data_IF_402263315726
#
_entry.id   IF_402263315726
#
_cell.length_a   1.000
_cell.length_b   1.000
_cell.length_c   1.000
_cell.angle_alpha   90.00
_cell.angle_beta   90.00
_cell.angle_gamma   90.00
#
_symmetry.space_group_name_H-M   'P 1'
#
loop_
_entity.id
_entity.type
_entity.pdbx_description
1 polymer ?
#
# COMPACT_ATOMS: atom_id res chain seq x y z
N UNK A 1 -5.31 32.64 -45.07
CA UNK A 1 -3.98 31.62 -44.87
C UNK A 1 -4.01 31.69 -43.36
N UNK A 2 -4.18 30.31 -42.61
CA UNK A 2 -4.01 30.15 -41.45
C UNK A 2 -2.61 30.28 -40.53
N UNK A 3 -2.32 31.53 -39.77
CA UNK A 3 -1.21 31.62 -39.04
C UNK A 3 -1.11 30.45 -37.76
N UNK A 4 -0.21 30.03 -37.74
CA UNK A 4 -0.18 28.65 -36.41
C UNK A 4 0.33 29.79 -35.37
N UNK A 5 -0.18 29.12 -34.13
CA UNK A 5 0.08 30.21 -32.89
C UNK A 5 1.65 30.18 -32.97
N UNK A 6 2.41 29.36 -32.74
CA UNK A 6 3.92 29.08 -32.75
C UNK A 6 4.82 30.77 -33.32
N UNK A 7 4.03 31.46 -34.46
CA UNK A 7 4.35 32.02 -36.04
C UNK A 7 4.34 33.12 -35.14
N UNK A 8 2.81 33.84 -34.29
CA UNK A 8 2.64 35.07 -33.81
C UNK A 8 3.65 35.92 -33.48
N UNK A 9 4.70 35.31 -32.69
CA UNK A 9 5.85 36.04 -31.93
C UNK A 9 6.65 36.57 -33.26
N UNK A 10 6.95 36.00 -33.90
CA UNK A 10 8.07 36.24 -34.66
C UNK A 10 7.35 37.23 -35.98
N UNK A 11 6.35 36.84 -36.48
CA UNK A 11 5.40 37.88 -36.94
C UNK A 11 5.07 39.18 -36.58
N UNK A 12 5.14 39.25 -34.90
CA UNK A 12 4.55 40.41 -34.47
C UNK A 12 6.06 41.55 -34.22
N UNK A 13 7.72 40.57 -34.05
CA UNK A 13 9.32 40.89 -34.05
C UNK A 13 9.30 41.86 -35.36
N UNK A 14 8.49 41.61 -36.42
CA UNK A 14 8.96 41.75 -37.74
C UNK A 14 7.98 42.76 -38.01
N UNK A 15 6.94 43.00 -37.49
CA UNK A 15 6.36 44.54 -37.94
C UNK A 15 6.99 45.91 -37.57
N UNK A 16 6.95 46.95 -38.14
CA UNK A 16 7.15 48.13 -38.19
C UNK A 16 6.77 48.76 -36.64
N UNK A 17 7.76 49.40 -36.09
CA UNK A 17 7.52 49.88 -34.92
C UNK A 17 6.40 51.33 -34.72
N UNK A 18 6.18 52.08 -36.09
CA UNK A 18 5.51 52.47 -36.23
C UNK A 18 4.41 52.84 -37.65
N UNK A 19 3.26 52.30 -38.14
CA UNK A 19 2.80 51.96 -38.87
C UNK A 19 2.49 52.62 -40.02
N UNK A 20 2.69 53.51 -40.90
CA UNK A 20 2.34 54.43 -42.13
C UNK A 20 0.92 54.23 -42.21
N UNK A 21 -0.11 55.20 -42.95
CA UNK A 21 -1.64 54.91 -42.99
C UNK A 21 -1.54 54.03 -44.01
N UNK A 22 -1.20 53.90 -44.92
CA UNK A 22 -1.13 52.80 -45.86
C UNK A 22 -1.16 51.60 -45.57
N UNK A 23 -0.14 51.16 -44.22
CA UNK A 23 -0.12 49.86 -43.75
C UNK A 23 -1.15 49.75 -42.79
N UNK A 24 -2.00 50.56 -42.59
CA UNK A 24 -3.38 50.13 -41.84
C UNK A 24 -4.61 50.41 -42.20
N UNK A 25 -4.73 51.19 -43.70
CA UNK A 25 -6.05 50.79 -44.52
C UNK A 25 -5.50 49.90 -45.98
N UNK A 26 -4.53 48.89 -45.09
CA UNK A 26 -4.70 47.47 -46.14
C UNK A 26 -4.07 47.90 -47.60
N UNK A 27 -3.65 49.25 -47.93
CA UNK A 27 -3.30 49.11 -49.07
C UNK A 27 -1.14 48.52 -49.45
N UNK A 28 -0.60 48.62 -48.55
CA UNK A 28 0.49 47.82 -48.73
C UNK A 28 0.89 47.16 -47.60
N UNK A 29 1.24 46.23 -47.93
CA UNK A 29 2.57 44.97 -46.87
C UNK A 29 2.76 45.21 -45.96
N UNK A 30 2.61 45.59 -44.45
CA UNK A 30 3.42 45.94 -43.30
C UNK A 30 5.01 45.25 -43.16
N UNK A 31 5.24 44.48 -43.73
CA UNK A 31 6.61 43.68 -44.14
C UNK A 31 7.70 43.60 -44.99
N UNK A 32 6.67 44.26 -46.07
CA UNK A 32 8.04 44.72 -47.28
C UNK A 32 7.61 46.11 -47.70
N UNK A 33 6.21 46.95 -47.49
CA UNK A 33 6.19 47.91 -47.56
C UNK A 33 5.72 48.15 -49.60
N UNK A 34 5.29 46.66 -50.03
CA UNK A 34 4.80 47.03 -51.28
C UNK A 34 3.37 46.53 -51.44
N UNK A 35 2.83 47.40 -52.19
CA UNK A 35 1.27 47.40 -52.33
C UNK A 35 0.84 46.07 -52.77
N UNK A 36 -0.38 45.95 -52.06
CA UNK A 36 -1.48 44.58 -52.19
C UNK A 36 -1.43 44.79 -53.88
N UNK A 37 -1.72 45.35 -54.61
CA UNK A 37 -2.48 45.09 -55.92
C UNK A 37 -3.52 44.05 -56.00
N UNK A 38 -3.40 43.09 -56.74
CA UNK A 38 -4.35 41.98 -56.59
C UNK A 38 -4.03 40.95 -56.15
N UNK A 39 -3.52 41.10 -55.30
CA UNK A 39 -3.04 40.42 -53.84
C UNK A 39 -4.15 40.39 -52.37
N UNK A 40 -4.79 39.20 -52.14
CA UNK A 40 -5.95 39.13 -51.26
C UNK A 40 -4.86 39.41 -49.85
N UNK A 41 -5.12 40.70 -48.73
CA UNK A 41 -4.50 41.06 -47.40
C UNK A 41 -4.44 39.83 -46.91
N UNK A 42 -3.61 39.48 -45.89
CA UNK A 42 -3.63 38.70 -44.55
C UNK A 42 -3.82 39.33 -43.20
N UNK A 43 -5.00 39.76 -42.66
CA UNK A 43 -4.98 40.13 -41.45
C UNK A 43 -3.99 39.66 -40.55
N UNK A 44 -3.35 40.91 -39.51
CA UNK A 44 -2.35 40.27 -38.22
C UNK A 44 -2.77 40.67 -37.11
N UNK A 45 -4.14 41.70 -37.61
CA UNK A 45 -5.00 41.38 -35.90
C UNK A 45 -6.15 40.94 -35.40
N UNK A 46 -6.57 41.34 -34.27
CA UNK A 46 -7.31 40.33 -33.71
C UNK A 46 -9.16 39.97 -34.70
N UNK A 47 -9.07 40.95 -35.13
CA UNK A 47 -10.36 41.08 -36.38
C UNK A 47 -10.10 41.26 -38.22
N UNK A 48 -10.75 40.11 -38.28
CA UNK A 48 -10.52 40.47 -39.96
C UNK A 48 -10.77 42.02 -40.83
N UNK A 49 -11.14 42.59 -40.03
CA UNK A 49 -11.64 44.19 -40.99
C UNK A 49 -10.42 45.07 -39.90
N UNK A 50 -9.94 44.39 -39.71
CA UNK A 50 -8.87 45.98 -38.99
C UNK A 50 -7.75 45.90 -38.41
N UNK A 51 -7.07 46.76 -38.69
CA UNK A 51 -4.93 46.14 -38.02
C UNK A 51 -4.22 46.61 -39.31
N UNK A 52 -2.77 45.34 -38.99
CA UNK A 52 -1.70 45.59 -39.56
C UNK A 52 -2.65 44.21 -40.76
N UNK A 53 -1.40 44.42 -41.58
CA UNK A 53 -1.61 43.17 -43.15
C UNK A 53 -0.98 42.73 -44.02
N UNK A 54 -0.53 41.69 -43.54
CA UNK A 54 0.52 40.74 -44.51
C UNK A 54 0.07 40.50 -45.94
N UNK A 55 1.33 40.22 -46.67
CA UNK A 55 1.25 39.45 -47.89
C UNK A 55 1.78 37.97 -47.87
N UNK A 56 1.02 37.49 -48.44
CA UNK A 56 1.61 35.71 -48.25
C UNK A 56 2.76 35.19 -48.83
N UNK A 57 3.75 36.30 -49.23
CA UNK A 57 4.85 36.00 -49.42
C UNK A 57 5.40 36.10 -48.34
N UNK A 58 5.87 37.03 -47.37
CA UNK A 58 6.06 37.37 -46.65
C UNK A 58 5.84 36.62 -45.12
N UNK A 59 4.57 36.25 -45.16
CA UNK A 59 4.16 35.30 -44.19
C UNK A 59 4.61 33.86 -44.18
N UNK A 60 4.59 33.99 -45.62
CA UNK A 60 5.31 32.20 -45.60
C UNK A 60 6.77 31.92 -45.13
N UNK A 61 7.44 33.09 -45.52
CA UNK A 61 8.98 33.40 -44.74
C UNK A 61 8.91 33.60 -43.31
N UNK A 62 7.96 33.98 -42.88
CA UNK A 62 7.91 34.13 -41.37
C UNK A 62 7.78 33.37 -40.70
N UNK A 63 6.51 32.43 -41.25
CA UNK A 63 6.46 31.44 -40.70
C UNK A 63 7.11 30.19 -40.44
N UNK A 64 8.00 30.14 -42.24
CA UNK A 64 9.35 29.05 -42.22
C UNK A 64 10.10 29.40 -41.20
N UNK A 65 10.49 30.83 -41.03
CA UNK A 65 11.29 31.06 -39.89
C UNK A 65 11.30 30.62 -38.46
N UNK A 66 9.89 30.62 -38.32
CA UNK A 66 9.38 30.55 -36.96
C UNK A 66 9.03 29.21 -36.65
N UNK A 67 8.73 28.42 -37.70
CA UNK A 67 8.94 26.79 -37.62
C UNK A 67 10.41 26.29 -37.06
N UNK A 68 11.49 27.06 -37.82
CA UNK A 68 12.68 26.41 -37.80
C UNK A 68 13.55 27.01 -36.66
N UNK A 69 13.39 28.22 -35.98
CA UNK A 69 13.23 28.57 -34.87
C UNK A 69 12.68 27.68 -33.57
N UNK A 70 11.70 27.23 -33.95
CA UNK A 70 10.91 26.20 -32.63
C UNK A 70 11.39 25.12 -32.74
N UNK A 71 11.82 24.38 -33.91
CA UNK A 71 12.57 22.90 -34.03
C UNK A 71 13.50 23.09 -33.97
N UNK A 72 14.82 24.17 -33.63
CA UNK A 72 15.70 24.38 -33.35
C UNK A 72 15.88 24.38 -31.44
N UNK A 73 14.78 25.09 -30.85
CA UNK A 73 14.67 25.24 -29.34
C UNK A 73 14.21 23.93 -29.04
N UNK A 74 12.91 22.69 -29.75
CA UNK A 74 13.15 22.11 -29.26
C UNK A 74 14.34 20.56 -29.44
N UNK A 75 14.70 20.86 -30.20
CA UNK A 75 16.09 19.95 -30.79
C UNK A 75 17.46 19.92 -29.24
N UNK A 76 17.23 21.35 -28.97
CA UNK A 76 17.85 21.91 -27.97
C UNK A 76 17.50 21.54 -26.43
N UNK A 77 16.39 21.38 -26.48
CA UNK A 77 15.53 20.98 -24.96
C UNK A 77 15.47 19.52 -24.64
N UNK A 78 15.72 18.89 -26.13
CA UNK A 78 15.76 17.24 -26.35
C UNK A 78 17.08 16.80 -25.81
N UNK A 79 18.03 17.91 -26.26
CA UNK A 79 19.34 17.32 -26.37
C UNK A 79 19.78 17.24 -24.44
N UNK A 80 19.27 18.50 -23.90
CA UNK A 80 19.30 19.17 -22.69
C UNK A 80 19.06 18.51 -22.01
N UNK A 81 17.42 17.86 -21.96
CA UNK A 81 16.82 16.46 -21.25
C UNK A 81 17.51 15.19 -20.91
N UNK A 82 18.47 14.98 -22.09
CA UNK A 82 18.70 13.24 -22.45
C UNK A 82 20.23 13.74 -21.77
N UNK A 83 20.87 14.75 -21.63
CA UNK A 83 22.24 15.18 -20.70
C UNK A 83 21.62 15.14 -19.57
N UNK A 84 20.26 15.98 -18.80
CA UNK A 84 19.80 15.54 -17.47
C UNK A 84 19.77 14.35 -17.21
N UNK A 85 18.80 13.61 -17.58
CA UNK A 85 18.16 12.36 -17.54
C UNK A 85 19.65 11.38 -17.18
N UNK A 86 20.99 11.59 -18.44
CA UNK A 86 21.92 10.31 -18.25
C UNK A 86 22.64 11.12 -17.16
N UNK A 87 22.80 12.68 -16.43
CA UNK A 87 23.31 12.42 -14.93
C UNK A 87 22.80 12.06 -14.18
N UNK A 88 21.12 11.96 -13.67
CA UNK A 88 20.68 11.41 -13.12
C UNK A 88 20.82 10.12 -12.86
N UNK A 89 20.31 8.78 -13.97
CA UNK A 89 20.72 7.62 -13.95
C UNK A 89 21.79 7.05 -13.53
N UNK A 90 22.83 7.90 -13.67
CA UNK A 90 24.28 7.83 -12.84
C UNK A 90 24.45 8.13 -11.02
N UNK A 91 23.74 8.73 -10.57
CA UNK A 91 23.34 9.30 -9.76
C UNK A 91 22.64 8.06 -8.87
N UNK A 92 21.20 7.62 -9.21
CA UNK A 92 19.96 6.97 -8.89
C UNK A 92 21.21 5.49 -8.72
N UNK A 93 21.74 5.23 -10.34
CA UNK A 93 22.53 3.31 -9.38
C UNK A 93 23.81 3.53 -8.71
N UNK A 94 24.42 4.76 -8.36
CA UNK A 94 25.07 4.85 -7.05
C UNK A 94 24.27 4.67 -5.91
N UNK A 95 23.52 5.60 -5.84
CA UNK A 95 22.84 5.53 -4.62
C UNK A 95 22.22 4.49 -4.42
N UNK A 96 21.42 3.11 -5.72
CA UNK A 96 20.80 1.92 -5.70
C UNK A 96 21.90 0.96 -4.73
N UNK A 97 22.83 1.12 -5.19
CA UNK A 97 24.45 0.13 -4.77
C UNK A 97 25.09 0.86 -3.51
N UNK A 98 24.42 1.70 -3.01
CA UNK A 98 24.65 2.23 -1.43
C UNK A 98 23.65 1.93 -1.25
N UNK A 99 22.49 1.56 -1.37
CA UNK A 99 21.23 1.08 -0.44
C UNK A 99 21.37 -0.67 -0.86
N UNK A 100 21.83 -1.00 -1.48
CA UNK A 100 22.03 -2.43 -1.85
C UNK A 100 23.70 -2.86 -0.96
N UNK A 101 24.75 -2.16 -0.57
CA UNK A 101 25.61 -2.57 0.30
C UNK A 101 25.24 -2.39 1.89
N UNK A 102 24.36 -1.56 2.03
CA UNK A 102 24.04 -1.22 3.37
C UNK A 102 22.53 -2.67 3.86
N UNK A 103 21.92 -3.04 2.78
CA UNK A 103 21.07 -4.25 2.97
C UNK A 103 22.03 -5.84 3.28
N UNK A 104 23.30 -5.78 2.68
CA UNK A 104 24.14 -7.05 2.77
C UNK A 104 24.44 -6.53 3.88
N UNK A 105 24.80 -5.78 4.38
CA UNK A 105 25.27 -5.43 5.66
C UNK A 105 24.34 -5.67 6.80
N UNK A 106 23.51 -5.57 6.54
CA UNK A 106 22.23 -6.09 7.66
C UNK A 106 22.14 -7.40 7.37
N UNK A 107 22.13 -8.44 6.19
CA UNK A 107 21.90 -9.36 6.49
C UNK A 107 23.02 -10.04 7.16
N UNK A 108 24.55 -9.17 7.01
CA UNK A 108 25.49 -10.08 7.44
C UNK A 108 25.30 -9.90 9.14
N UNK A 109 24.90 -8.97 9.63
CA UNK A 109 24.64 -8.34 11.02
C UNK A 109 23.81 -9.81 11.81
N UNK A 110 22.75 -10.08 11.42
CA UNK A 110 21.31 -10.88 11.51
C UNK A 110 22.29 -11.86 11.48
N UNK A 111 22.83 -12.92 10.56
CA UNK A 111 23.55 -14.00 10.73
C UNK A 111 24.54 -13.99 11.87
N UNK A 112 25.08 -12.64 12.05
CA UNK A 112 26.64 -12.85 13.23
C UNK A 112 25.88 -12.96 14.37
N UNK A 113 24.63 -12.19 14.61
CA UNK A 113 23.56 -12.21 15.73
C UNK A 113 22.74 -13.53 16.13
N UNK A 114 22.66 -14.50 15.20
CA UNK A 114 21.84 -15.59 15.12
C UNK A 114 22.70 -16.73 15.25
N UNK A 115 24.54 -16.75 14.72
CA UNK A 115 25.36 -17.88 14.61
C UNK A 115 25.67 -17.59 16.19
N UNK A 116 25.72 -16.06 16.68
CA UNK A 116 26.40 -16.46 18.26
C UNK A 116 27.96 -16.08 18.13
N UNK A 117 28.38 -16.06 16.53
CA UNK A 117 29.77 -15.84 16.16
C UNK A 117 30.39 -14.40 16.81
N UNK A 118 29.73 -13.76 17.31
CA UNK A 118 30.57 -12.67 18.05
C UNK A 118 29.87 -12.47 19.79
N UNK A 119 30.97 -11.87 20.45
CA UNK A 119 29.99 -11.84 21.68
C UNK A 119 28.85 -10.52 21.59
N UNK A 120 27.73 -10.36 22.39
CA UNK A 120 26.82 -9.70 22.56
C UNK A 120 26.84 -8.17 22.39
N UNK A 121 28.00 -7.71 23.47
CA UNK A 121 28.14 -6.08 23.34
C UNK A 121 28.33 -5.84 22.11
N UNK A 122 29.52 -6.85 21.54
CA UNK A 122 29.87 -6.74 20.09
C UNK A 122 28.78 -6.65 18.82
N UNK A 123 27.91 -7.54 18.79
CA UNK A 123 26.75 -7.46 18.01
C UNK A 123 25.95 -6.17 18.05
N UNK A 124 25.30 -5.52 19.55
CA UNK A 124 25.01 -4.20 19.68
C UNK A 124 25.87 -3.26 19.05
N UNK A 125 26.96 -2.87 19.33
CA UNK A 125 27.87 -1.94 18.23
C UNK A 125 27.95 -1.79 17.25
N UNK A 126 27.90 -3.16 16.75
CA UNK A 126 27.11 -3.05 14.85
C UNK A 126 25.95 -3.02 14.68
N UNK A 127 24.87 -3.17 15.37
CA UNK A 127 23.75 -2.74 14.95
C UNK A 127 23.82 -1.53 15.22
N UNK A 128 24.68 -0.27 16.03
CA UNK A 128 24.71 0.73 16.21
C UNK A 128 25.42 1.62 14.64
N UNK A 129 26.29 0.78 14.62
CA UNK A 129 26.32 0.99 12.91
C UNK A 129 26.48 1.41 12.02
N UNK A 130 25.84 0.35 11.85
CA UNK A 130 24.71 -0.21 10.83
C UNK A 130 23.39 0.83 10.81
N UNK A 131 22.66 1.04 11.79
CA UNK A 131 21.58 2.03 11.70
C UNK A 131 22.45 3.31 11.53
N UNK A 132 23.66 3.80 11.81
CA UNK A 132 23.76 5.05 11.61
C UNK A 132 24.04 4.98 9.87
N UNK A 133 24.74 3.69 9.44
CA UNK A 133 24.80 3.27 7.58
C UNK A 133 23.66 3.85 6.86
N UNK A 134 22.21 3.04 7.43
CA UNK A 134 20.84 2.99 7.27
C UNK A 134 20.86 4.90 6.99
N UNK A 135 20.67 5.19 8.11
CA UNK A 135 20.27 6.88 8.08
C UNK A 135 21.22 7.71 7.16
N UNK A 136 22.20 8.04 6.40
CA UNK A 136 23.00 8.32 6.02
C UNK A 136 22.38 7.53 4.06
N UNK A 137 22.16 6.86 4.13
CA UNK A 137 22.05 6.10 3.01
C UNK A 137 20.23 6.61 2.67
N UNK A 138 19.13 6.73 3.68
CA UNK A 138 18.25 6.62 2.98
C UNK A 138 18.00 8.73 3.23
N UNK A 139 18.37 9.22 3.82
CA UNK A 139 18.66 10.73 4.15
C UNK A 139 19.47 11.15 2.56
N UNK A 140 20.15 10.63 1.41
CA UNK A 140 20.84 10.85 0.73
C UNK A 140 20.19 10.70 -0.80
N UNK A 141 18.81 10.50 -0.41
CA UNK A 141 18.02 10.13 -1.56
C UNK A 141 18.09 10.86 -3.04
N UNK A 142 18.53 10.95 -3.92
CA UNK A 142 18.70 11.56 -5.18
C UNK A 142 17.23 12.29 -5.94
N UNK A 143 17.15 13.50 -5.49
CA UNK A 143 15.68 13.83 -6.40
C UNK A 143 15.81 13.89 -8.13
N UNK A 144 14.64 13.31 -8.08
CA UNK A 144 14.55 13.32 -9.28
C UNK A 144 14.35 14.55 -10.90
N UNK A 145 15.00 14.63 -11.75
CA UNK A 145 14.97 16.05 -12.52
C UNK A 145 12.93 15.90 -13.38
N UNK A 146 12.56 17.31 -13.34
CA UNK A 146 11.20 17.36 -14.31
C UNK A 146 10.93 16.39 -15.37
N UNK A 147 12.33 15.87 -15.87
CA UNK A 147 12.13 14.80 -17.16
C UNK A 147 12.11 13.43 -16.83
N UNK A 148 12.18 13.12 -15.60
CA UNK A 148 12.57 11.53 -14.99
C UNK A 148 11.15 11.48 -15.75
N UNK A 149 10.97 9.44 -15.04
CA UNK A 149 9.97 8.89 -15.69
C UNK A 149 9.03 8.98 -13.89
N UNK A 150 7.65 9.89 -13.43
CA UNK A 150 7.20 9.88 -12.48
C UNK A 150 6.83 8.22 -12.14
N UNK A 151 6.80 7.32 -12.84
CA UNK A 151 6.79 5.62 -12.71
C UNK A 151 7.98 4.72 -12.69
N UNK A 152 9.43 5.41 -12.09
CA UNK A 152 10.44 4.92 -11.84
C UNK A 152 10.37 3.94 -10.25
N UNK A 153 10.12 3.44 -10.00
CA UNK A 153 9.73 2.48 -8.72
C UNK A 153 10.76 1.69 -8.51
N UNK A 154 12.43 2.17 -8.93
CA UNK A 154 13.44 1.49 -8.47
C UNK A 154 13.59 1.65 -7.30
N UNK A 155 14.16 3.13 -7.33
CA UNK A 155 14.24 3.46 -5.87
C UNK A 155 13.53 3.21 -4.45
N UNK A 156 11.86 3.17 -4.30
CA UNK A 156 10.86 2.51 -3.36
C UNK A 156 11.42 1.09 -3.22
N UNK A 157 11.42 0.76 -4.18
CA UNK A 157 11.29 -1.13 -4.12
C UNK A 157 12.97 -1.03 -3.14
N UNK A 158 13.90 -0.81 -3.28
CA UNK A 158 15.38 -0.95 -2.96
C UNK A 158 15.04 -0.53 -1.28
N UNK A 159 14.57 0.63 -1.25
CA UNK A 159 14.31 1.45 -0.01
C UNK A 159 13.92 0.52 0.68
N UNK A 160 12.28 0.16 0.20
CA UNK A 160 11.32 -0.89 0.99
C UNK A 160 12.35 -2.60 1.15
N UNK A 161 12.89 -3.07 0.64
CA UNK A 161 14.01 -3.99 0.76
C UNK A 161 15.09 -3.68 1.68
N UNK A 162 15.61 -2.69 1.78
CA UNK A 162 16.49 -2.58 2.82
C UNK A 162 15.70 -2.37 4.32
N UNK A 163 14.82 -1.65 4.38
CA UNK A 163 13.74 -1.71 5.34
C UNK A 163 13.44 -3.24 6.37
N UNK A 164 13.01 -4.11 5.39
CA UNK A 164 12.68 -5.21 6.00
C UNK A 164 14.13 -6.10 6.52
N UNK A 165 15.78 -5.89 5.41
CA UNK A 165 16.75 -6.46 6.02
C UNK A 165 16.23 -5.60 7.44
N UNK A 166 16.84 -5.00 7.85
CA UNK A 166 17.00 -3.83 8.89
C UNK A 166 15.75 -4.09 9.65
N UNK A 167 15.10 -4.31 10.26
CA UNK A 167 13.67 -4.82 10.57
C UNK A 167 14.50 -6.14 11.00
N UNK A 168 15.11 -7.25 10.34
CA UNK A 168 15.55 -8.65 10.46
C UNK A 168 16.64 -8.35 11.73
N UNK A 169 18.01 -7.47 10.95
CA UNK A 169 19.23 -7.38 11.86
C UNK A 169 18.58 -6.70 13.17
N UNK A 170 17.54 -5.91 13.51
CA UNK A 170 17.22 -5.52 14.98
C UNK A 170 16.80 -6.62 15.61
N UNK A 171 15.80 -7.45 15.33
CA UNK A 171 15.11 -8.46 15.67
C UNK A 171 16.32 -9.20 16.07
N UNK A 172 17.29 -10.30 15.42
CA UNK A 172 17.87 -11.10 15.52
C UNK A 172 19.03 -10.47 16.50
N UNK A 173 19.19 -9.12 16.12
CA UNK A 173 20.37 -8.59 17.52
C UNK A 173 19.38 -8.37 18.65
N UNK A 174 18.56 -8.19 18.86
CA UNK A 174 17.75 -7.73 20.21
C UNK A 174 17.54 -8.96 20.78
N UNK A 175 17.36 -9.81 20.39
CA UNK A 175 16.53 -11.23 20.77
C UNK A 175 18.48 -12.03 20.97
N UNK A 176 19.50 -11.75 20.94
CA UNK A 176 20.06 -11.44 21.30
C UNK A 176 21.40 -11.16 22.77
N UNK A 177 20.69 -10.17 22.50
CA UNK A 177 20.89 -8.83 23.83
C UNK A 177 19.92 -9.71 24.92
N UNK A 178 18.56 -9.53 24.68
CA UNK A 178 17.87 -10.32 26.35
C UNK A 178 18.28 -11.55 26.42
N UNK A 179 18.42 -12.26 25.56
CA UNK A 179 19.21 -13.72 26.42
C UNK A 179 20.72 -13.44 27.17
N UNK A 180 21.58 -12.79 26.51
CA UNK A 180 22.88 -12.49 27.01
C UNK A 180 22.04 -11.64 28.48
N UNK A 181 21.44 -10.56 29.16
CA UNK A 181 21.03 -9.61 29.86
C UNK A 181 20.21 -11.02 30.82
N UNK A 182 19.49 -11.81 30.36
CA UNK A 182 18.53 -12.84 31.21
C UNK A 182 20.03 -13.97 31.54
N UNK A 183 20.78 -13.81 31.23
CA UNK A 183 21.45 -15.40 31.77
C UNK A 183 22.68 -14.67 32.45
N UNK A 184 23.36 -13.35 32.18
CA UNK A 184 23.79 -12.24 32.85
C UNK A 184 23.01 -12.03 34.56
N UNK A 185 21.63 -12.54 34.96
CA UNK A 185 21.10 -11.72 35.62
C UNK A 185 20.76 -12.55 36.60
N UNK A 186 21.08 -14.46 35.90
CA UNK A 186 20.62 -15.76 36.82
C UNK A 186 21.72 -15.71 38.30
N UNK A 187 20.72 -15.63 39.08
CA UNK A 187 21.66 -16.05 40.52
C UNK A 187 22.57 -17.28 40.28
N UNK A 188 23.89 -17.22 41.32
CA UNK A 188 24.88 -18.26 40.93
C UNK A 188 24.28 -19.69 41.45
N UNK A 189 22.72 -19.97 42.26
CA UNK A 189 22.28 -20.98 42.68
C UNK A 189 20.86 -21.20 41.92
N UNK A 190 20.63 -20.74 40.90
CA UNK A 190 19.29 -21.12 40.30
C UNK A 190 18.75 -21.92 41.49
N UNK A 191 17.48 -21.80 41.98
CA UNK A 191 16.07 -22.72 42.86
C UNK A 191 15.72 -23.01 40.98
N UNK A 192 16.57 -23.97 40.89
CA UNK A 192 15.50 -24.44 39.42
C UNK A 192 14.38 -25.16 39.67
N UNK A 193 13.10 -24.20 38.75
CA UNK A 193 12.23 -25.29 38.48
C UNK A 193 12.49 -26.81 38.11
N UNK A 194 11.80 -28.08 38.40
CA UNK A 194 12.12 -29.16 38.12
C UNK A 194 12.01 -29.43 36.46
N UNK A 195 11.27 -28.48 35.70
CA UNK A 195 11.41 -28.51 34.42
C UNK A 195 13.00 -27.68 33.86
N UNK A 196 14.01 -26.91 34.86
CA UNK A 196 15.04 -26.81 34.24
C UNK A 196 16.03 -27.69 34.61
N UNK A 197 16.24 -28.65 34.58
CA UNK A 197 17.12 -29.37 34.89
C UNK A 197 18.44 -30.06 33.41
N UNK A 198 19.03 -28.82 33.18
CA UNK A 198 20.00 -29.08 32.32
C UNK A 198 20.69 -30.38 32.74
N UNK A 199 21.05 -31.09 31.11
CA UNK A 199 21.83 -32.52 31.58
C UNK A 199 23.22 -31.99 32.00
N UNK A 200 23.89 -33.24 32.63
CA UNK A 200 24.93 -32.85 32.87
C UNK A 200 25.89 -32.62 31.41
N UNK A 201 26.48 -31.56 31.09
CA UNK A 201 26.91 -30.93 30.26
C UNK A 201 26.62 -30.03 29.23
N UNK A 202 25.78 -29.46 30.21
CA UNK A 202 24.95 -28.15 29.22
C UNK A 202 25.59 -26.84 29.73
N UNK A 203 24.90 -26.07 28.61
CA UNK A 203 26.00 -25.03 28.31
C UNK A 203 25.43 -23.75 29.01
N UNK A 204 24.37 -23.65 29.56
CA UNK A 204 23.10 -22.59 30.33
C UNK A 204 22.62 -21.81 28.86
N UNK A 205 22.56 -22.33 27.43
CA UNK A 205 22.22 -21.58 26.79
C UNK A 205 21.06 -22.02 26.32
N UNK A 206 19.49 -21.48 27.15
CA UNK A 206 18.56 -21.84 26.67
C UNK A 206 17.95 -21.28 25.67
N UNK A 207 17.34 -21.40 24.41
CA UNK A 207 16.59 -20.64 23.46
C UNK A 207 15.13 -20.58 23.55
N UNK A 208 13.95 -19.70 23.30
CA UNK A 208 13.06 -19.49 23.25
C UNK A 208 12.45 -20.90 23.25
N UNK A 209 12.53 -21.84 22.71
CA UNK A 209 12.16 -23.17 22.64
C UNK A 209 11.74 -24.11 24.08
N UNK A 210 12.93 -23.52 25.07
CA UNK A 210 12.78 -23.94 26.60
C UNK A 210 12.38 -22.49 27.24
N UNK A 211 11.60 -21.79 26.48
CA UNK A 211 10.85 -20.71 28.13
C UNK A 211 9.56 -20.72 27.75
N UNK A 212 8.93 -21.57 28.10
CA UNK A 212 6.99 -22.00 28.43
C UNK A 212 6.50 -21.13 29.54
N UNK A 213 7.25 -19.89 29.51
CA UNK A 213 5.89 -18.57 30.32
C UNK A 213 4.78 -19.12 29.58
N UNK A 214 3.79 -19.58 29.79
CA UNK A 214 2.38 -19.85 28.97
C UNK A 214 1.48 -18.64 28.81
N UNK A 215 1.10 -18.07 27.64
CA UNK A 215 0.18 -17.46 26.97
C UNK A 215 0.15 -16.02 28.47
N UNK A 216 -0.58 -16.50 29.50
CA UNK A 216 -1.22 -15.55 30.00
C UNK A 216 0.00 -14.73 31.48
N UNK A 217 1.24 -16.01 31.60
CA UNK A 217 1.69 -15.14 32.57
C UNK A 217 2.34 -13.68 32.23
N UNK A 218 2.44 -13.16 30.99
CA UNK A 218 2.76 -11.44 30.51
C UNK A 218 1.81 -10.82 31.04
N UNK A 219 0.83 -10.99 31.28
CA UNK A 219 -0.80 -10.28 31.38
C UNK A 219 -0.55 -10.03 32.89
N UNK A 220 -0.67 -10.89 33.90
CA UNK A 220 -0.10 -11.24 35.01
C UNK A 220 0.96 -10.41 35.89
N UNK A 221 2.33 -10.22 34.67
CA UNK A 221 2.96 -9.61 34.77
C UNK A 221 3.07 -8.08 34.80
N UNK A 222 2.36 -8.20 33.96
CA UNK A 222 2.41 -6.05 33.44
C UNK A 222 1.46 -5.73 34.47
N UNK A 223 0.06 -6.20 34.73
CA UNK A 223 -1.07 -6.26 35.92
C UNK A 223 0.28 -5.72 37.24
N UNK A 224 1.21 -6.66 37.83
CA UNK A 224 1.86 -6.38 39.02
C UNK A 224 2.23 -4.88 38.53
N UNK A 225 2.85 -4.67 37.79
CA UNK A 225 3.17 -3.49 37.53
C UNK A 225 2.44 -2.25 36.95
N UNK A 226 0.97 -2.69 37.50
CA UNK A 226 0.17 -1.48 37.11
C UNK A 226 -0.51 -1.05 35.85
N UNK A 227 -0.27 -2.29 34.50
CA UNK A 227 -0.65 -1.97 33.22
C UNK A 227 -1.65 -3.53 33.17
N UNK A 228 -2.84 -2.77 32.92
CA UNK A 228 -3.79 -4.06 32.81
C UNK A 228 -4.37 -3.82 31.11
N UNK A 229 -4.15 -4.53 30.94
CA UNK A 229 -4.45 -5.01 28.86
C UNK A 229 -6.10 -5.90 29.31
N UNK A 230 -6.52 -5.70 28.55
CA UNK A 230 -8.04 -6.12 28.73
C UNK A 230 -8.08 -7.07 27.58
N UNK A 231 -8.18 -8.47 28.08
CA UNK A 231 -7.92 -9.62 27.62
C UNK A 231 -9.27 -10.21 27.13
N UNK A 232 -9.65 -10.53 26.03
CA UNK A 232 -10.61 -11.19 25.85
C UNK A 232 -10.22 -12.91 26.09
N UNK A 233 -11.39 -13.54 27.11
CA UNK A 233 -11.18 -14.89 27.11
C UNK A 233 -10.83 -15.82 26.41
N UNK A 234 -9.55 -16.63 26.01
CA UNK A 234 -9.30 -17.69 25.17
C UNK A 234 -10.13 -18.75 25.25
N UNK A 235 -10.34 -18.83 23.92
CA UNK A 235 -11.81 -19.82 22.91
C UNK A 235 -10.49 -21.00 23.51
N UNK A 236 -11.06 -22.42 23.90
CA UNK A 236 -10.81 -23.84 24.34
C UNK A 236 -9.56 -23.87 23.53
N UNK A 237 -8.35 -24.24 24.04
CA UNK A 237 -7.52 -25.18 23.36
C UNK A 237 -7.89 -26.35 23.26
N UNK A 238 -7.30 -26.82 21.74
CA UNK A 238 -7.85 -28.31 21.35
C UNK A 238 -6.34 -28.62 20.98
N UNK A 239 -5.99 -29.71 22.11
CA UNK A 239 -5.14 -30.74 21.98
C UNK A 239 -3.92 -30.60 20.89
N UNK A 240 -3.04 -30.15 21.82
CA UNK A 240 -1.43 -30.31 21.52
C UNK A 240 -0.65 -31.87 21.43
N UNK A 241 -0.47 -31.68 19.97
CA UNK A 241 0.15 -33.03 19.68
C UNK A 241 1.52 -32.48 20.15
N UNK A 242 2.34 -33.43 20.87
CA UNK A 242 3.53 -33.70 20.46
C UNK A 242 4.38 -33.84 19.60
N UNK A 243 5.27 -32.94 19.08
CA UNK A 243 6.57 -33.50 17.79
C UNK A 243 7.57 -34.17 18.74
N UNK A 244 7.84 -35.09 18.13
CA UNK A 244 8.54 -35.78 18.77
C UNK A 244 9.99 -35.63 17.49
N UNK A 245 10.97 -35.05 17.94
CA UNK A 245 11.96 -34.59 17.48
C UNK A 245 12.98 -35.87 16.61
N UNK A 246 13.17 -36.01 15.51
CA UNK A 246 13.65 -36.32 14.24
C UNK A 246 14.58 -36.13 13.72
N UNK A 247 16.09 -36.60 14.04
CA UNK A 247 17.25 -35.57 13.46
C UNK A 247 17.25 -34.97 12.01
N UNK A 248 17.98 -33.97 12.39
CA UNK A 248 19.19 -32.99 11.12
C UNK A 248 19.13 -33.47 9.78
N UNK A 249 17.93 -32.84 8.94
CA UNK A 249 17.95 -32.39 7.94
C UNK A 249 18.53 -31.02 6.99
N UNK A 250 19.14 -31.28 6.16
CA UNK A 250 20.28 -29.75 5.54
C UNK A 250 19.00 -28.43 5.51
N UNK A 251 18.86 -27.77 5.87
CA UNK A 251 18.79 -26.11 5.87
C UNK A 251 18.75 -25.79 4.55
N UNK A 252 17.65 -26.24 3.68
CA UNK A 252 17.48 -24.97 2.67
C UNK A 252 16.62 -23.92 2.63
N UNK A 253 16.64 -23.12 2.86
CA UNK A 253 15.57 -21.62 2.70
C UNK A 253 14.37 -22.36 2.55
N UNK A 254 13.47 -22.08 3.00
CA UNK A 254 12.19 -22.54 2.90
C UNK A 254 11.34 -21.59 1.57
N UNK A 255 11.10 -22.37 1.06
CA UNK A 255 10.01 -21.20 -0.42
C UNK A 255 9.03 -20.61 0.43
N UNK A 256 8.97 -19.28 0.01
CA UNK A 256 8.10 -18.42 1.01
C UNK A 256 6.86 -18.83 0.71
N UNK A 257 6.14 -19.40 -0.26
CA UNK A 257 4.66 -20.28 -0.25
C UNK A 257 4.68 -21.30 0.82
N UNK A 258 5.58 -21.94 1.09
CA UNK A 258 5.18 -22.96 2.20
C UNK A 258 5.28 -22.19 3.74
N UNK A 259 6.07 -21.29 3.95
CA UNK A 259 6.28 -20.68 5.22
C UNK A 259 4.68 -19.89 5.37
N UNK A 260 4.28 -19.58 4.06
CA UNK A 260 2.40 -19.28 3.95
C UNK A 260 1.85 -19.91 4.12
N UNK A 261 1.55 -21.73 3.99
CA UNK A 261 1.29 -22.40 4.21
C UNK A 261 1.00 -22.51 6.12
N UNK A 262 2.29 -22.77 6.33
CA UNK A 262 2.02 -22.70 7.90
C UNK A 262 1.05 -21.98 8.36
N UNK A 263 1.62 -20.24 8.26
CA UNK A 263 0.68 -19.12 8.82
C UNK A 263 -0.62 -19.83 8.80
N UNK A 264 -0.58 -20.32 7.42
CA UNK A 264 -2.70 -20.47 7.30
C UNK A 264 -2.96 -21.43 7.91
N UNK A 265 -2.15 -22.39 8.15
CA UNK A 265 -3.14 -23.59 8.90
C UNK A 265 -2.71 -23.95 10.57
N UNK A 266 -1.67 -22.38 11.03
CA UNK A 266 -2.23 -21.83 12.24
C UNK A 266 -2.90 -21.82 12.48
N UNK A 267 -3.49 -21.00 11.90
CA UNK A 267 -5.17 -19.96 11.74
C UNK A 267 -6.03 -20.53 11.07
N UNK A 268 -6.11 -22.08 11.26
CA UNK A 268 -7.02 -23.12 10.83
C UNK A 268 -7.70 -22.52 9.30
N UNK A 269 -6.57 -22.23 8.56
CA UNK A 269 -7.28 -22.01 6.69
C UNK A 269 -6.54 -23.00 6.25
N UNK A 270 -7.19 -24.07 5.58
CA UNK A 270 -6.64 -24.87 4.97
C UNK A 270 -6.31 -24.64 3.77
N UNK A 271 -4.79 -24.32 3.32
CA UNK A 271 -4.75 -23.84 1.97
C UNK A 271 -4.48 -25.11 0.35
N UNK A 272 -4.91 -26.24 1.20
CA UNK A 272 -5.54 -27.09 -0.44
C UNK A 272 -6.77 -26.84 -0.18
N UNK A 273 -7.82 -25.95 0.45
CA UNK A 273 -9.52 -26.19 -0.21
C UNK A 273 -9.23 -24.47 -0.46
N UNK A 274 -9.53 -24.53 -1.94
CA UNK A 274 -9.55 -23.72 -2.97
C UNK A 274 -10.58 -22.10 -2.42
N UNK A 275 -11.71 -23.09 -2.09
CA UNK A 275 -12.93 -22.13 -2.12
C UNK A 275 -12.64 -21.29 -0.49
N UNK A 276 -12.12 -22.34 0.54
CA UNK A 276 -11.71 -21.61 1.82
C UNK A 276 -10.61 -20.40 1.12
N UNK A 277 -9.38 -20.89 0.79
CA UNK A 277 -8.36 -20.59 0.15
C UNK A 277 -9.09 -18.85 -0.62
N UNK A 278 -9.54 -18.85 -1.23
CA UNK A 278 -9.92 -17.91 -2.16
C UNK A 278 -10.44 -16.89 -1.64
N UNK A 279 -11.76 -17.44 -0.59
CA UNK A 279 -12.30 -16.23 0.73
C UNK A 279 -11.46 -15.44 1.60
N UNK A 280 -10.34 -16.43 1.90
CA UNK A 280 -10.16 -15.63 2.69
C UNK A 280 -9.17 -14.42 2.25
N UNK A 281 -8.30 -14.98 1.18
CA UNK A 281 -7.62 -14.15 0.14
C UNK A 281 -8.31 -12.58 -0.08
N UNK A 282 -10.01 -12.91 -0.35
CA UNK A 282 -10.64 -12.15 -0.54
C UNK A 282 -10.75 -11.03 0.78
N UNK A 283 -11.36 -11.61 1.57
CA UNK A 283 -11.01 -10.95 2.66
C UNK A 283 -9.24 -9.33 3.02
N UNK A 284 -8.33 -10.44 3.17
CA UNK A 284 -7.01 -9.86 2.87
C UNK A 284 -6.58 -9.13 2.08
N UNK A 285 -7.61 -8.92 0.84
CA UNK A 285 -7.42 -7.78 -0.47
C UNK A 285 -8.00 -6.73 0.04
N UNK A 286 -9.00 -6.83 0.50
CA UNK A 286 -10.19 -5.50 1.59
C UNK A 286 -9.37 -4.73 2.45
N UNK A 287 -9.28 -6.16 3.33
CA UNK A 287 -8.12 -5.62 4.67
C UNK A 287 -6.80 -4.94 3.73
N UNK A 288 -6.06 -5.25 2.98
CA UNK A 288 -5.13 -4.04 2.63
C UNK A 288 -5.41 -2.87 1.72
N UNK A 289 -5.60 -3.63 0.49
CA UNK A 289 -5.92 -2.50 -0.43
C UNK A 289 -7.42 -1.62 0.01
N UNK A 290 -8.04 -1.77 0.88
CA UNK A 290 -9.18 -0.57 0.63
C UNK A 290 -9.36 -0.41 2.71
N UNK A 291 -9.60 -1.47 3.49
CA UNK A 291 -9.57 -0.79 4.67
C UNK A 291 -7.99 -0.22 5.39
N UNK A 292 -6.72 -1.09 5.16
CA UNK A 292 -5.85 -0.38 6.04
C UNK A 292 -5.00 0.91 5.31
N UNK A 293 -5.39 1.95 5.78
CA UNK A 293 -4.30 3.04 5.72
C UNK A 293 -5.08 4.57 5.06
N UNK A 294 -4.66 4.89 3.79
CA UNK A 294 -5.60 6.43 3.62
C UNK A 294 -7.06 6.68 3.88
N UNK A 295 -7.65 5.01 4.24
CA UNK A 295 -9.21 5.33 4.59
C UNK A 295 -9.89 5.40 5.86
N UNK A 296 -8.70 5.50 7.17
CA UNK A 296 -8.39 5.59 8.41
C UNK A 296 -8.86 7.14 8.60
N UNK A 297 -7.83 7.97 7.62
CA UNK A 297 -8.28 9.22 7.80
C UNK A 297 -9.33 9.81 7.20
N UNK A 298 -9.94 9.76 6.11
CA UNK A 298 -11.49 9.60 5.68
C UNK A 298 -12.36 9.19 6.52
N UNK A 299 -12.32 7.84 7.99
CA UNK A 299 -13.10 7.64 8.76
C UNK A 299 -12.81 8.22 9.43
N UNK A 300 -11.82 9.13 9.86
CA UNK A 300 -11.81 9.87 11.55
C UNK A 300 -12.63 11.20 10.87
N UNK A 301 -12.83 11.38 9.87
CA UNK A 301 -12.91 12.80 9.32
C UNK A 301 -14.84 13.57 9.76
N UNK A 302 -14.97 14.08 10.01
CA UNK A 302 -16.50 15.10 10.35
C UNK A 302 -17.43 14.39 9.29
N UNK A 303 -17.07 14.36 8.13
CA UNK A 303 -17.42 13.91 6.96
C UNK A 303 -17.67 12.36 6.44
N UNK A 304 -16.98 11.59 7.33
CA UNK A 304 -16.30 9.99 7.14
C UNK A 304 -17.71 9.38 7.47
N UNK A 305 -17.81 8.38 6.56
CA UNK A 305 -18.20 7.07 6.81
C UNK A 305 -18.30 7.26 8.17
N UNK A 306 -19.99 5.83 8.16
CA UNK A 306 -19.74 5.26 9.74
C UNK A 306 -19.41 4.30 9.92
N UNK A 307 -19.28 3.30 10.67
CA UNK A 307 -18.85 2.03 11.08
C UNK A 307 -19.70 1.30 10.24
N UNK A 308 -20.95 0.99 10.74
CA UNK A 308 -21.83 0.70 9.74
C UNK A 308 -21.77 0.48 8.14
N UNK A 309 -20.94 1.53 7.87
CA UNK A 309 -21.13 1.99 6.25
C UNK A 309 -19.96 1.85 5.88
N UNK A 310 -18.98 1.51 6.74
CA UNK A 310 -17.45 1.05 6.60
C UNK A 310 -17.77 -0.60 6.67
N UNK A 311 -18.51 -1.45 7.58
CA UNK A 311 -19.06 -2.89 7.48
C UNK A 311 -19.52 -3.31 6.10
N UNK A 312 -20.11 -2.58 6.12
CA UNK A 312 -21.30 -3.05 4.90
C UNK A 312 -20.54 -2.92 3.40
N UNK A 313 -19.71 -2.06 3.15
CA UNK A 313 -19.31 -1.59 2.09
C UNK A 313 -18.19 -2.85 2.33
N UNK A 314 -17.19 -3.10 3.03
CA UNK A 314 -16.24 -4.00 3.55
C UNK A 314 -16.85 -5.45 3.21
N UNK A 315 -17.80 -5.67 3.37
CA UNK A 315 -18.68 -7.27 3.01
C UNK A 315 -19.20 -6.91 1.07
N UNK A 316 -19.32 -6.09 0.79
CA UNK A 316 -19.75 -6.09 -1.00
C UNK A 316 -18.04 -5.75 -1.07
N UNK A 317 -17.29 -5.79 -1.16
CA UNK A 317 -16.05 -5.91 -1.36
C UNK A 317 -15.61 -6.79 -1.40
N UNK A 318 -15.61 -7.48 -0.22
CA UNK A 318 -15.43 -9.38 -0.14
C UNK A 318 -16.02 -10.03 -1.18
N UNK A 319 -16.89 -9.80 -1.39
CA UNK A 319 -17.67 -10.50 -2.86
C UNK A 319 -17.04 -9.82 -4.03
N UNK A 320 -16.89 -8.86 -4.53
CA UNK A 320 -16.31 -8.43 -5.67
C UNK A 320 -15.13 -9.01 -5.38
N UNK A 321 -14.16 -8.74 -4.52
CA UNK A 321 -13.02 -9.74 -4.93
C UNK A 321 -12.76 -10.78 -4.52
N UNK A 322 -13.47 -12.06 -4.09
CA UNK A 322 -13.63 -13.04 -4.52
C UNK A 322 -14.07 -13.79 -5.67
N UNK A 323 -14.85 -12.76 -6.26
CA UNK A 323 -15.36 -12.80 -7.39
C UNK A 323 -14.17 -12.86 -8.62
N UNK A 324 -13.42 -11.50 -8.45
CA UNK A 324 -12.14 -11.11 -9.01
C UNK A 324 -10.80 -12.01 -9.53
N UNK A 325 -10.74 -12.70 -7.68
CA UNK A 325 -9.82 -13.57 -7.49
C UNK A 325 -10.43 -15.03 -8.57
N UNK A 326 -11.62 -15.62 -7.95
CA UNK A 326 -12.22 -16.46 -9.15
C UNK A 326 -11.68 -16.49 -10.60
N UNK A 327 -11.93 -15.35 -10.87
CA UNK A 327 -12.16 -14.93 -12.25
C UNK A 327 -10.42 -14.99 -13.05
N UNK A 328 -9.52 -14.44 -11.79
CA UNK A 328 -8.32 -14.17 -12.20
C UNK A 328 -7.20 -15.73 -12.60
N UNK A 329 -8.13 -16.66 -12.21
CA UNK A 329 -7.01 -18.21 -12.28
C UNK A 329 -7.41 -18.42 -14.22
N UNK A 330 -8.10 -18.35 -14.75
CA UNK A 330 -8.91 -18.46 -15.96
C UNK A 330 -8.29 -16.98 -17.15
N UNK A 331 -8.89 -16.01 -16.47
CA UNK A 331 -8.54 -14.76 -17.14
C UNK A 331 -7.58 -13.75 -17.09
N UNK A 332 -6.53 -14.65 -15.84
CA UNK A 332 -5.29 -14.20 -15.52
C UNK A 332 -5.45 -12.29 -14.66
N UNK A 333 -4.01 -12.11 -13.95
CA UNK A 333 -4.04 -11.42 -12.81
C UNK A 333 -5.15 -9.76 -13.01
N UNK A 334 -5.62 -9.46 -14.14
CA UNK A 334 -5.56 -7.97 -14.88
C UNK A 334 -7.26 -8.83 -14.00
N UNK A 335 -8.21 -9.35 -13.93
CA UNK A 335 -9.46 -9.69 -13.60
C UNK A 335 -9.87 -8.58 -12.20
N UNK A 336 -8.39 -8.58 -11.33
CA UNK A 336 -8.52 -7.74 -10.71
C UNK A 336 -8.97 -6.05 -10.66
N UNK A 337 -8.60 -6.01 -11.47
CA UNK A 337 -9.03 -4.73 -12.17
C UNK A 337 -10.49 -4.42 -11.73
N UNK A 338 -11.67 -5.45 -11.67
CA UNK A 338 -12.88 -5.27 -11.72
C UNK A 338 -13.02 -5.02 -10.14
N UNK A 339 -12.49 -5.29 -9.45
CA UNK A 339 -12.35 -4.76 -7.63
C UNK A 339 -11.77 -3.51 -7.82
N UNK A 340 -10.68 -3.45 -8.09
CA UNK A 340 -10.24 -2.03 -7.81
C UNK A 340 -11.46 -0.83 -8.78
N UNK A 341 -11.96 -1.17 -10.00
CA UNK A 341 -12.59 -0.06 -10.85
C UNK A 341 -13.72 0.11 -9.54
N UNK A 342 -13.73 -0.79 -8.68
CA UNK A 342 -15.57 -0.58 -7.99
C UNK A 342 -14.99 -0.02 -6.46
N UNK A 343 -13.65 -0.41 -5.54
CA UNK A 343 -13.40 -0.05 -4.80
C UNK A 343 -12.92 1.06 -4.44
N UNK A 344 -12.38 1.68 -6.27
CA UNK A 344 -11.91 3.63 -6.27
C UNK A 344 -12.45 4.38 -6.85
N UNK A 345 -13.98 3.66 -6.84
CA UNK A 345 -15.26 4.67 -7.36
C UNK A 345 -15.09 5.80 -6.58
N UNK A 346 -15.36 6.91 -6.50
CA UNK A 346 -15.34 7.99 -5.64
C UNK A 346 -16.73 8.35 -5.66
N UNK A 347 -17.24 8.04 -6.55
CA UNK A 347 -19.01 8.73 -6.84
C UNK A 347 -19.79 7.48 -6.23
N UNK A 348 -19.39 6.22 -6.20
CA UNK A 348 -20.06 5.10 -6.06
C UNK A 348 -21.09 5.34 -4.91
N UNK A 349 -22.47 4.93 -4.32
CA UNK A 349 -22.50 5.00 -3.02
C UNK A 349 -22.43 3.84 -2.48
N UNK A 350 -22.13 3.94 -1.30
CA UNK A 350 -21.82 2.51 -0.37
C UNK A 350 -22.80 1.35 -0.08
N UNK A 351 -22.44 0.37 0.28
CA UNK A 351 -23.54 -0.88 0.47
C UNK A 351 -24.44 -0.62 1.38
N UNK A 352 -25.48 -1.45 2.21
CA UNK A 352 -26.16 -1.22 3.19
C UNK A 352 -27.25 -0.17 2.61
N UNK A 353 -27.37 0.61 1.61
CA UNK A 353 -28.17 1.63 1.38
C UNK A 353 -28.13 2.71 1.83
N UNK A 354 -26.91 2.74 1.87
CA UNK A 354 -26.17 4.00 2.34
C UNK A 354 -25.95 4.92 1.00
N UNK A 355 -25.75 6.16 1.62
CA UNK A 355 -26.55 7.72 0.72
C UNK A 355 -24.32 7.96 0.48
N UNK A 356 -23.53 7.84 1.39
CA UNK A 356 -22.30 7.89 1.45
C UNK A 356 -21.44 7.71 0.52
N UNK A 357 -20.77 8.58 -0.56
CA UNK A 357 -19.52 8.15 -1.55
C UNK A 357 -18.42 8.98 -0.86
N UNK A 358 -17.33 8.54 -0.88
CA UNK A 358 -16.04 9.24 -1.14
C UNK A 358 -15.73 10.62 -1.43
N UNK A 359 -16.55 10.93 -2.33
CA UNK A 359 -16.40 12.04 -2.75
C UNK A 359 -16.91 13.51 -1.64
N UNK A 360 -17.82 12.69 -1.04
CA UNK A 360 -18.62 13.68 -0.30
C UNK A 360 -17.94 13.42 1.16
N UNK A 361 -16.99 12.63 1.37
CA UNK A 361 -15.88 12.72 2.92
C UNK A 361 -15.80 14.17 3.00
N UNK A 362 -15.22 15.09 2.12
CA UNK A 362 -14.59 16.54 2.28
C UNK A 362 -13.07 16.44 2.44
N UNK A 363 -12.76 15.02 2.38
CA UNK A 363 -10.96 14.52 2.79
C UNK A 363 -10.48 14.49 0.55
N UNK A 364 -9.31 14.92 0.76
CA UNK A 364 -8.60 14.34 -0.45
C UNK A 364 -8.38 12.65 -0.50
N UNK A 365 -9.43 12.47 -1.58
CA UNK A 365 -9.23 10.79 -2.06
C UNK A 365 -8.17 10.59 -2.89
N UNK A 366 -7.26 11.14 -3.51
CA UNK A 366 -6.26 10.75 -4.04
C UNK A 366 -5.56 9.83 -4.11
N UNK A 367 -5.10 10.26 -2.59
CA UNK A 367 -4.08 8.98 -2.00
C UNK A 367 -4.46 8.04 -1.47
N UNK A 368 -6.24 7.49 -1.65
CA UNK A 368 -7.02 6.56 -1.52
C UNK A 368 -6.44 6.08 -2.46
N UNK A 369 -6.86 6.46 -3.78
CA UNK A 369 -6.91 5.95 -4.98
C UNK A 369 -5.62 5.14 -5.08
N UNK A 370 -4.58 5.55 -5.05
CA UNK A 370 -3.46 5.43 -5.14
C UNK A 370 -3.17 4.70 -4.50
N UNK A 371 -3.10 4.52 -3.27
CA UNK A 371 -2.73 3.28 -2.50
C UNK A 371 -3.35 2.27 -2.41
N UNK A 372 -4.83 2.21 -3.45
CA UNK A 372 -6.10 0.96 -3.60
C UNK A 372 -5.50 0.14 -4.98
N UNK A 373 -4.79 1.17 -6.11
CA UNK A 373 -4.25 1.02 -6.94
C UNK A 373 -2.52 0.15 -6.94
N UNK A 374 -1.83 0.94 -6.33
CA UNK A 374 -0.58 -0.07 -5.54
C UNK A 374 -0.83 -1.03 -4.52
N UNK A 375 -1.69 -1.45 -4.06
CA UNK A 375 -2.40 -2.25 -3.21
C UNK A 375 -2.35 -3.71 -4.18
N UNK A 376 -3.50 -3.64 -5.34
CA UNK A 376 -4.11 -4.31 -6.04
C UNK A 376 -2.91 -4.74 -7.10
N UNK A 377 -2.34 -4.00 -7.58
CA UNK A 377 -1.10 -4.24 -8.80
C UNK A 377 -0.39 -4.99 -7.97
N UNK A 378 0.24 -4.47 -6.93
CA UNK A 378 0.81 -5.59 -6.25
C UNK A 378 0.29 -7.19 -5.75
N UNK A 379 -0.65 -7.53 -5.41
CA UNK A 379 -1.00 -8.44 -5.98
C UNK A 379 -0.84 -9.04 -7.11
N UNK A 380 -1.33 -8.26 -8.59
CA UNK A 380 -1.30 -8.94 -9.59
C UNK A 380 -0.09 -9.52 -10.40
N UNK A 381 1.17 -8.41 -9.58
CA UNK A 381 2.43 -8.83 -10.31
C UNK A 381 3.00 -9.71 -9.26
N UNK A 382 2.66 -10.29 -7.94
CA UNK A 382 3.01 -11.29 -7.45
C UNK A 382 2.45 -12.49 -8.02
N UNK A 383 0.72 -12.19 -8.67
CA UNK A 383 0.27 -13.58 -9.24
C UNK A 383 1.04 -13.99 -11.07
N UNK A 384 1.60 -12.66 -11.90
CA UNK A 384 2.05 -12.56 -12.37
C UNK A 384 3.38 -13.78 -12.31
N UNK A 385 4.45 -13.16 -11.71
CA UNK A 385 5.52 -13.76 -11.51
C UNK A 385 5.75 -14.80 -10.76
N UNK A 386 4.78 -15.13 -9.76
CA UNK A 386 4.78 -16.28 -8.93
C UNK A 386 3.80 -17.02 -8.84
N UNK A 387 2.69 -17.06 -10.28
CA UNK A 387 1.62 -17.67 -10.41
C UNK A 387 0.35 -17.18 -9.19
N UNK A 388 -1.26 -17.63 -9.66
CA UNK A 388 -1.75 -17.31 -9.36
C UNK A 388 -2.04 -17.99 -7.50
N UNK A 389 -2.17 -19.18 -7.42
CA UNK A 389 -1.73 -19.68 -6.02
C UNK A 389 -0.95 -18.88 -5.24
N UNK A 390 0.10 -18.12 -5.64
CA UNK A 390 1.13 -17.45 -4.73
C UNK A 390 0.51 -16.06 -4.11
N UNK A 391 -0.29 -15.28 -5.46
CA UNK A 391 -0.98 -13.88 -4.72
C UNK A 391 -2.32 -14.61 -3.97
N UNK A 392 -2.64 -15.61 -4.40
CA UNK A 392 -4.18 -15.87 -2.95
C UNK A 392 -3.50 -16.52 -1.75
N UNK A 393 -2.67 -17.02 -1.73
CA UNK A 393 -1.41 -17.56 -0.25
C UNK A 393 -1.75 -15.93 0.66
N UNK A 394 -0.64 -15.09 -0.02
CA UNK A 394 -0.18 -13.80 0.04
C UNK A 394 -1.16 -13.22 0.91
N UNK A 395 -2.15 -13.06 -0.09
CA UNK A 395 -3.74 -12.57 0.89
C UNK A 395 -4.21 -12.51 2.01
N UNK A 396 -4.19 -14.52 1.81
CA UNK A 396 -5.01 -14.86 2.26
C UNK A 396 -4.29 -14.94 4.11
N UNK A 397 -2.87 -15.20 4.38
CA UNK A 397 -2.23 -14.94 5.33
C UNK A 397 -2.37 -13.44 6.14
N UNK A 398 -1.94 -12.35 4.58
CA UNK A 398 -2.33 -11.33 5.29
C UNK A 398 -4.21 -11.04 6.22
N UNK A 399 -4.75 -11.97 5.55
CA UNK A 399 -6.20 -11.60 6.31
C UNK A 399 -6.38 -12.62 7.64
N UNK A 400 -5.52 -13.95 7.66
CA UNK A 400 -4.97 -14.08 8.68
C UNK A 400 -4.58 -13.69 9.97
N UNK A 401 -3.57 -13.04 9.72
CA UNK A 401 -3.69 -11.66 10.69
C UNK A 401 -4.27 -10.67 11.29
N UNK A 402 -4.87 -10.30 10.53
CA UNK A 402 -5.35 -9.00 10.53
C UNK A 402 -7.21 -9.15 10.84
N UNK A 403 -7.77 -9.80 10.27
CA UNK A 403 -9.10 -9.93 10.03
C UNK A 403 -9.77 -11.31 10.35
N UNK A 404 -9.09 -12.38 10.89
CA UNK A 404 -9.42 -13.66 11.33
C UNK A 404 -11.19 -13.35 11.63
N UNK A 405 -11.51 -13.09 12.10
CA UNK A 405 -12.98 -12.86 12.31
C UNK A 405 -13.90 -12.07 11.50
N UNK A 406 -13.37 -11.29 10.18
CA UNK A 406 -14.13 -10.78 9.32
C UNK A 406 -15.39 -11.55 8.53
N UNK A 407 -16.31 -11.19 7.76
CA UNK A 407 -17.13 -11.74 6.97
C UNK A 407 -16.12 -12.57 5.87
N UNK A 408 -16.74 -13.83 5.74
CA UNK A 408 -15.33 -14.92 5.04
C UNK A 408 -14.88 -15.13 5.54
N UNK A 409 -14.18 -15.06 6.77
CA UNK A 409 -13.49 -15.98 7.55
C UNK A 409 -13.80 -17.34 7.70
N UNK A 410 -13.06 -17.97 8.63
CA UNK A 410 -13.37 -19.46 9.76
C UNK A 410 -13.77 -18.98 11.04
N UNK A 411 -13.35 -17.65 11.38
CA UNK A 411 -13.77 -16.95 12.51
C UNK A 411 -15.24 -16.69 12.44
N UNK A 412 -15.55 -15.97 11.32
CA UNK A 412 -16.94 -15.04 11.65
C UNK A 412 -18.11 -16.54 12.14
N UNK A 413 -18.33 -17.07 11.88
CA UNK A 413 -19.53 -17.79 12.83
C UNK A 413 -19.40 -17.78 14.19
N UNK A 414 -17.89 -17.51 15.07
CA UNK A 414 -17.91 -17.56 16.39
C UNK A 414 -18.16 -16.20 16.85
N UNK A 415 -17.83 -15.36 15.61
CA UNK A 415 -18.01 -13.92 16.16
C UNK A 415 -19.91 -13.65 16.19
N UNK A 416 -20.10 -13.76 15.04
CA UNK A 416 -21.69 -13.67 14.81
C UNK A 416 -22.45 -14.28 16.32
N UNK A 417 -21.90 -16.18 16.82
CA UNK A 417 -22.74 -16.27 18.15
C UNK A 417 -22.51 -15.52 19.11
N UNK A 418 -21.24 -14.90 19.41
CA UNK A 418 -20.72 -13.83 20.44
C UNK A 418 -21.22 -12.83 20.32
N UNK A 419 -21.95 -12.47 18.93
CA UNK A 419 -22.56 -11.27 18.97
C UNK A 419 -24.24 -11.66 18.97
N UNK A 420 -24.41 -11.96 18.82
CA UNK A 420 -25.93 -12.79 18.88
C UNK A 420 -26.33 -13.10 20.40
N UNK A 421 -25.71 -13.49 21.41
CA UNK A 421 -25.39 -13.78 22.50
C UNK A 421 -25.02 -12.11 23.27
N UNK A 422 -24.70 -11.43 22.95
CA UNK A 422 -24.51 -9.99 23.52
C UNK A 422 -25.82 -9.25 23.25
N UNK A 423 -26.33 -9.58 21.83
CA UNK A 423 -27.48 -8.46 21.16
C UNK A 423 -28.94 -9.30 22.17
N UNK A 424 -28.68 -10.02 22.60
CA UNK A 424 -29.99 -10.96 23.78
C UNK A 424 -29.87 -10.18 24.10
N UNK A 425 -28.75 -9.78 25.23
CA UNK A 425 -28.87 -9.55 26.87
C UNK A 425 -28.97 -7.47 26.65
N UNK A 426 -29.09 -7.22 25.44
CA UNK A 426 -28.91 -5.69 25.22
C UNK A 426 -30.37 -5.28 25.29
N UNK A 427 -30.81 -4.08 25.87
CA UNK A 427 -31.79 -3.20 25.24
C UNK A 427 -31.89 -2.71 24.32
N UNK A 428 -33.28 -3.36 23.10
CA UNK A 428 -33.03 -2.98 22.25
C UNK A 428 -34.31 -2.27 21.84
N UNK A 429 -34.74 -1.40 23.12
CA UNK A 429 -35.97 -0.21 22.48
C UNK A 429 -35.99 0.63 21.57
N UNK A 430 -34.83 1.12 21.44
CA UNK A 430 -34.57 2.13 20.86
C UNK A 430 -33.49 1.19 19.30
N UNK A 431 -33.63 0.21 18.94
CA UNK A 431 -32.96 -0.29 18.01
C UNK A 431 -33.73 -0.30 16.90
N UNK A 432 -33.38 -0.46 15.24
CA UNK A 432 -33.72 -0.51 13.92
C UNK A 432 -34.73 -1.49 13.91
N UNK A 433 -35.74 -1.35 13.52
CA UNK A 433 -36.65 -2.68 13.63
C UNK A 433 -36.29 -3.13 12.65
N UNK A 434 -34.93 -3.02 11.46
CA UNK A 434 -34.01 -4.59 11.28
C UNK A 434 -33.55 -5.68 12.37
N UNK A 435 -33.45 -5.16 13.82
CA UNK A 435 -32.80 -5.72 14.64
C UNK A 435 -33.81 -6.47 15.40
N UNK A 436 -35.16 -6.31 15.10
CA UNK A 436 -36.75 -6.76 16.49
C UNK A 436 -36.67 -8.51 16.22
N UNK A 437 -35.94 -8.90 15.13
CA UNK A 437 -36.16 -10.53 14.76
C UNK A 437 -34.63 -11.15 14.74
N UNK A 438 -34.19 -11.73 16.09
CA UNK A 438 -32.97 -12.12 15.90
C UNK A 438 -32.77 -13.26 15.46
N UNK A 439 -34.13 -14.03 15.52
CA UNK A 439 -33.45 -15.01 14.54
C UNK A 439 -32.84 -14.40 12.89
N UNK A 440 -33.97 -13.65 12.21
CA UNK A 440 -33.78 -13.21 10.82
C UNK A 440 -32.36 -12.25 10.61
N UNK A 441 -31.81 -11.49 11.89
CA UNK A 441 -30.55 -11.06 12.43
C UNK A 441 -29.41 -11.97 12.24
N UNK A 442 -29.38 -13.36 12.68
CA UNK A 442 -28.58 -14.37 12.85
C UNK A 442 -28.44 -14.64 11.41
N UNK A 443 -29.39 -15.23 10.76
CA UNK A 443 -29.27 -15.48 9.55
C UNK A 443 -28.79 -14.27 8.18
N UNK A 444 -29.27 -13.41 8.81
CA UNK A 444 -28.16 -12.21 8.12
C UNK A 444 -26.60 -12.15 8.08
N UNK A 445 -26.10 -11.92 9.19
CA UNK A 445 -25.18 -12.05 9.60
C UNK A 445 -24.32 -13.14 8.95
N UNK A 446 -25.09 -14.19 8.85
CA UNK A 446 -24.11 -15.26 8.22
C UNK A 446 -24.38 -15.64 6.76
N UNK A 447 -25.24 -14.87 6.16
CA UNK A 447 -25.57 -15.00 4.15
C UNK A 447 -25.39 -13.47 4.09
N UNK A 448 -25.52 -12.49 4.52
CA UNK A 448 -25.67 -10.80 3.67
C UNK A 448 -25.40 -10.12 5.23
N UNK A 449 -24.55 -9.63 5.53
CA UNK A 449 -24.84 -8.53 6.89
C UNK A 449 -24.76 -7.54 6.77
N UNK A 450 -24.30 -7.06 5.13
CA UNK A 450 -24.93 -5.86 4.40
C UNK A 450 -26.70 -5.64 3.97
N UNK A 451 -26.85 -6.60 4.00
CA UNK A 451 -28.46 -6.34 3.87
C UNK A 451 -29.39 -5.97 5.38
N UNK A 452 -28.69 -6.30 6.03
CA UNK A 452 -29.13 -5.44 7.87
C UNK A 452 -28.99 -4.06 7.30
N UNK A 453 -28.65 -3.37 6.52
CA UNK A 453 -28.15 -1.73 6.26
C UNK A 453 -27.84 -1.00 7.21
N UNK A 454 -26.81 -0.19 6.81
CA UNK A 454 -25.77 0.40 7.35
C UNK A 454 -26.40 0.89 9.04
N UNK A 455 -27.24 1.77 9.35
CA UNK A 455 -27.94 2.06 10.65
C UNK A 455 -28.06 0.66 11.65
N UNK A 456 -28.23 -0.16 11.04
CA UNK A 456 -28.44 -1.55 12.09
C UNK A 456 -27.10 -2.13 12.11
N UNK A 457 -26.33 -1.82 11.09
CA UNK A 457 -24.99 -2.58 11.18
C UNK A 457 -24.06 -1.25 12.13
N UNK A 458 -24.24 -0.37 12.52
CA UNK A 458 -23.76 0.99 12.98
C UNK A 458 -24.27 0.46 14.25
N UNK A 459 -25.59 0.26 14.46
CA UNK A 459 -26.33 0.13 16.07
C UNK A 459 -25.27 -0.39 16.30
N UNK A 460 -24.97 -1.96 15.95
CA UNK A 460 -24.42 -3.10 16.83
C UNK A 460 -23.18 -2.67 17.37
N UNK A 461 -21.93 -2.05 15.64
CA UNK A 461 -21.05 -1.59 15.86
C UNK A 461 -20.60 -0.70 17.44
N UNK A 462 -21.61 0.41 17.36
CA UNK A 462 -21.22 1.22 18.64
C UNK A 462 -21.39 0.60 19.94
N UNK A 463 -22.21 -0.40 20.01
CA UNK A 463 -22.66 -1.04 21.40
C UNK A 463 -21.64 -2.45 20.97
N UNK A 464 -20.03 -2.43 20.45
CA UNK A 464 -19.19 -3.48 20.58
C UNK A 464 -19.88 -4.85 20.19
N UNK A 465 -21.15 -5.47 19.87
CA UNK A 465 -22.04 -6.33 18.80
C UNK A 465 -21.04 -7.15 18.14
N UNK A 466 -20.70 -6.20 17.27
CA UNK A 466 -19.99 -6.38 15.65
C UNK A 466 -18.65 -5.99 16.64
N UNK A 467 -17.13 -6.84 16.39
CA UNK A 467 -15.85 -6.30 15.88
C UNK A 467 -15.56 -5.53 14.32
N UNK A 468 -16.50 -4.18 14.49
CA UNK A 468 -15.67 -3.46 13.57
C UNK A 468 -14.86 -2.39 13.47
N UNK A 469 -13.70 -2.65 14.61
CA UNK A 469 -12.34 -1.78 14.30
C UNK A 469 -11.71 -2.30 13.68
#
# INVERSE_FOLDING_TARGET
MHIPAYAYATIRAALPTVPTSRHTDGLDCCLCDEPFADRLPVPLGPTETSGLFGCRPCLKRLVARARRSRDAALAQDAERAQAESAAWARTLERHLAGLGSVRQAAEAVTRLAEDGALEPLRIAWLLVSLESAHAWVTEDAPEPPASADPDDTSLRDDEFRLTLEMISARAAVANRLAYHLINESMPAEPELCEEFECPEGCSGRHDSSHIDCGPDTIFEDLAQHGIVIEHEDPVPSYGQKSMTHGAAQETTVPDMAEQLVTVLEYFGIDADDPELLVSAAAVGLVADAWRDGPLEEIHAADGGPSDGEMFAQSVDLYRRARAAFIASREDGSEALLAFQTVASDVDLPWAGGSRFTLSTSGEPTDEFVQHLDDRVWYTSKVMREQGWRAGVLHRAASAAAKASAHFGMPGWPAAVASAMERLAALDRSDAPEALADLTAVEAALHEAPDQLGADALDWLCARGALGCS
#
